data_IF_084358764327
#
_entry.id   IF_084358764327
#
_cell.length_a   1.000
_cell.length_b   1.000
_cell.length_c   1.000
_cell.angle_alpha   90.00
_cell.angle_beta   90.00
_cell.angle_gamma   90.00
#
_symmetry.space_group_name_H-M   'P 1'
#
loop_
_entity.id
_entity.type
_entity.pdbx_description
1 polymer ?
#
# COMPACT_ATOMS: atom_id res chain seq x y z
N UNK A 1 -13.58 -20.34 -4.75
CA UNK A 1 -12.17 -20.58 -5.04
C UNK A 1 -11.83 -19.14 -3.58
N UNK A 2 -10.93 -19.41 -2.83
CA UNK A 2 -10.62 -19.15 -1.97
C UNK A 2 -9.34 -17.52 -2.23
N UNK A 3 -10.21 -16.59 -2.92
CA UNK A 3 -9.87 -14.81 -2.62
C UNK A 3 -8.24 -14.97 -1.65
N UNK A 4 -6.97 -15.16 -2.40
CA UNK A 4 -6.14 -15.43 -1.94
C UNK A 4 -6.11 -13.52 -1.20
N UNK A 5 -6.50 -13.28 -0.02
CA UNK A 5 -6.77 -12.04 0.64
C UNK A 5 -5.65 -12.18 1.68
N UNK A 6 -4.51 -11.45 1.76
CA UNK A 6 -3.36 -11.75 2.86
C UNK A 6 -4.09 -11.58 4.20
N UNK A 7 -4.36 -12.33 4.68
CA UNK A 7 -5.24 -12.89 5.96
C UNK A 7 -4.52 -11.01 7.33
N UNK A 8 -3.62 -11.09 6.75
CA UNK A 8 -2.55 -9.93 7.72
C UNK A 8 -3.84 -8.40 7.49
N UNK A 9 -4.42 -8.34 8.47
CA UNK A 9 -5.24 -6.82 9.06
C UNK A 9 -4.06 -5.35 8.08
N UNK A 10 -3.19 -5.80 8.97
CA UNK A 10 -1.88 -4.95 8.15
C UNK A 10 -1.91 -4.35 7.16
N UNK A 11 -2.05 -5.15 5.76
CA UNK A 11 -1.72 -4.97 4.69
C UNK A 11 -3.15 -3.72 4.24
N UNK A 12 -4.43 -4.48 5.33
CA UNK A 12 -5.62 -3.87 4.28
C UNK A 12 -5.24 -2.60 5.16
N UNK A 13 -5.15 -2.56 6.05
CA UNK A 13 -4.64 -0.62 7.05
C UNK A 13 -3.58 0.18 6.55
N UNK A 14 -2.71 -1.05 6.01
CA UNK A 14 -1.84 0.29 5.33
C UNK A 14 -2.22 0.64 3.37
N UNK A 15 -3.04 -0.26 2.87
CA UNK A 15 -3.25 0.30 1.68
C UNK A 15 -4.22 0.75 1.81
N UNK A 16 -5.09 1.14 2.86
CA UNK A 16 -6.36 2.23 3.44
C UNK A 16 -5.30 3.67 3.51
N UNK A 17 -3.93 3.45 4.15
CA UNK A 17 -3.72 4.48 4.63
C UNK A 17 -2.83 5.32 3.42
N UNK A 18 -2.39 4.23 2.47
CA UNK A 18 -1.06 5.05 1.66
C UNK A 18 -2.91 5.54 0.57
N UNK A 19 -3.74 5.09 0.46
CA UNK A 19 -4.57 5.68 -0.25
C UNK A 19 -4.74 6.80 -0.06
N UNK A 20 -5.57 7.40 1.07
CA UNK A 20 -5.78 8.41 2.25
C UNK A 20 -4.11 9.93 1.73
N UNK A 21 -3.00 8.96 2.12
CA UNK A 21 -2.31 9.90 2.08
C UNK A 21 -1.53 10.42 0.40
N UNK A 22 -1.97 9.56 -0.55
CA UNK A 22 -1.77 9.79 -2.57
C UNK A 22 -2.59 10.74 -2.17
N UNK A 23 -3.89 10.80 -1.88
CA UNK A 23 -5.15 11.82 -2.16
C UNK A 23 -4.76 13.23 -1.75
N UNK A 24 -3.62 12.76 -0.36
CA UNK A 24 -3.03 14.36 0.07
C UNK A 24 -1.65 14.87 -0.91
N UNK A 25 -1.37 14.14 -1.76
CA UNK A 25 -0.66 14.79 -2.82
C UNK A 25 1.00 14.16 -2.42
N UNK A 26 1.08 13.28 -1.26
CA UNK A 26 2.26 13.15 -0.98
C UNK A 26 2.74 11.71 -1.80
N UNK A 27 4.00 11.80 -1.42
CA UNK A 27 4.85 11.04 -2.70
C UNK A 27 4.79 9.15 -2.30
N UNK A 28 4.55 8.76 -3.45
CA UNK A 28 3.59 7.09 -3.05
C UNK A 28 5.51 6.39 -2.34
N UNK A 29 6.42 6.30 -3.07
CA UNK A 29 7.38 5.70 -2.76
C UNK A 29 8.10 6.18 -0.81
N UNK A 30 7.52 7.30 -0.75
CA UNK A 30 7.86 7.93 0.86
C UNK A 30 6.54 6.95 1.22
N UNK A 31 5.89 7.01 1.00
CA UNK A 31 4.18 6.14 1.59
C UNK A 31 4.72 4.79 2.11
N UNK A 32 5.06 4.44 0.95
CA UNK A 32 5.46 3.10 0.97
C UNK A 32 6.46 2.69 2.14
N UNK A 33 7.49 3.34 2.24
CA UNK A 33 8.39 3.03 3.38
C UNK A 33 8.16 3.54 4.46
N UNK A 34 7.11 4.85 4.96
CA UNK A 34 6.12 4.81 6.12
C UNK A 34 5.30 3.45 6.17
N UNK A 35 4.79 3.36 5.19
CA UNK A 35 3.42 2.14 5.99
C UNK A 35 4.35 1.01 6.25
N UNK A 36 5.52 0.79 5.08
CA UNK A 36 6.36 -0.64 5.65
C UNK A 36 7.10 -0.42 7.22
N UNK A 37 6.90 0.68 7.45
CA UNK A 37 8.05 0.32 9.17
C UNK A 37 6.47 0.95 10.13
N UNK A 38 5.43 1.53 9.65
CA UNK A 38 4.16 1.72 10.33
C UNK A 38 3.55 0.62 10.83
N UNK A 39 3.42 -0.34 9.84
CA UNK A 39 2.62 -1.37 9.81
C UNK A 39 3.35 -2.85 10.31
N UNK A 40 4.72 -2.84 10.26
CA UNK A 40 5.75 -4.05 10.60
C UNK A 40 5.64 -4.76 9.59
N UNK A 41 5.40 -4.50 7.80
CA UNK A 41 4.85 -5.07 6.82
C UNK A 41 6.19 -6.06 6.64
N UNK A 42 6.34 -7.13 6.29
CA UNK A 42 6.56 -8.13 5.80
C UNK A 42 7.71 -7.36 4.29
N UNK A 43 8.84 -7.99 3.99
CA UNK A 43 9.14 -7.73 2.78
C UNK A 43 8.04 -7.90 1.44
N UNK A 44 7.66 -9.24 1.46
CA UNK A 44 6.53 -9.69 0.59
C UNK A 44 5.46 -8.61 0.74
N UNK A 45 5.23 -8.02 1.75
CA UNK A 45 4.04 -7.27 1.48
C UNK A 45 4.28 -6.25 1.37
N UNK A 46 5.36 -5.06 1.56
CA UNK A 46 5.85 -4.15 0.95
C UNK A 46 5.98 -3.93 -0.33
N UNK A 47 6.59 -5.43 -1.07
CA UNK A 47 6.38 -5.71 -3.15
C UNK A 47 5.23 -5.33 -3.02
N UNK A 48 3.87 -6.29 -2.35
CA UNK A 48 2.69 -6.39 -2.93
C UNK A 48 2.06 -4.87 -3.43
N UNK A 49 2.31 -3.80 -1.79
CA UNK A 49 2.23 -2.42 -2.34
C UNK A 49 2.25 -1.46 -3.03
N UNK A 50 3.74 -1.98 -3.12
CA UNK A 50 4.74 -1.28 -3.98
C UNK A 50 3.86 -1.79 -5.77
N UNK A 51 4.21 -3.05 -6.15
CA UNK A 51 3.58 -3.65 -7.16
C UNK A 51 2.00 -2.52 -7.48
N UNK A 52 1.19 -2.71 -6.44
CA UNK A 52 -0.06 -2.59 -6.60
C UNK A 52 0.26 -0.71 -6.83
N UNK A 53 0.55 -0.08 -6.23
CA UNK A 53 0.17 1.24 -6.76
C UNK A 53 1.50 1.59 -7.34
N UNK A 54 2.48 1.10 -8.15
CA UNK A 54 3.17 1.64 -8.83
C UNK A 54 2.61 1.19 -10.92
N UNK A 55 1.60 0.45 -10.57
CA UNK A 55 0.83 0.44 -11.34
C UNK A 55 0.25 1.95 -11.64
N UNK A 56 0.03 3.31 -12.56
CA UNK A 56 -0.29 4.30 -13.25
C UNK A 56 -1.42 4.26 -13.06
N UNK A 57 -2.17 3.23 -13.06
CA UNK A 57 -3.73 3.08 -13.39
C UNK A 57 -4.48 2.69 -12.12
N UNK A 58 -3.72 2.30 -10.72
CA UNK A 58 -4.44 2.38 -9.51
C UNK A 58 -4.00 3.85 -8.46
N UNK A 59 -3.00 4.33 -9.05
CA UNK A 59 -3.06 5.99 -8.54
C UNK A 59 -4.19 6.72 -9.05
N UNK A 60 -4.84 7.15 -7.89
CA UNK A 60 -5.62 8.35 -7.85
C UNK A 60 -5.21 9.32 -8.93
N UNK A 61 -5.61 9.66 -10.60
CA UNK A 61 -5.13 11.02 -11.27
C UNK A 61 -6.33 12.33 -10.47
N UNK A 62 -5.52 12.89 -10.14
CA UNK A 62 -6.18 14.04 -9.57
C UNK A 62 -7.25 14.71 -10.45
#
# INVERSE_FOLDING_TARGET
>A
MSTIMPESQNIRRAVKWVGEELEQGKNLKSLLAEVGMRFNLNPKDEIFIEKFFKDPENIPKK
#
